data_IF_264348638719
#
_entry.id   IF_264348638719
#
_cell.length_a   1.000
_cell.length_b   1.000
_cell.length_c   1.000
_cell.angle_alpha   90.00
_cell.angle_beta   90.00
_cell.angle_gamma   90.00
#
_symmetry.space_group_name_H-M   'P 1'
#
loop_
_entity.id
_entity.type
_entity.pdbx_description
1 polymer ?
#
# COMPACT_ATOMS: atom_id res chain seq x y z
N UNK A 1 -8.38 -39.84 7.76
CA UNK A 1 -7.38 -39.67 8.29
C UNK A 1 -6.20 -38.90 8.17
N UNK A 2 -5.42 -38.92 7.32
CA UNK A 2 -4.59 -37.77 6.19
C UNK A 2 -5.04 -36.40 6.29
N UNK A 3 -6.58 -35.94 5.21
CA UNK A 3 -6.87 -34.89 5.15
C UNK A 3 -7.33 -34.08 6.66
N UNK A 4 -7.31 -34.76 7.86
CA UNK A 4 -7.92 -34.31 8.75
C UNK A 4 -6.46 -34.29 9.71
N UNK A 5 -5.53 -34.90 9.22
CA UNK A 5 -3.79 -34.28 10.35
C UNK A 5 -3.73 -33.45 9.32
N UNK A 6 -3.56 -33.40 7.98
CA UNK A 6 -3.16 -31.92 7.20
C UNK A 6 -3.81 -30.53 7.46
N UNK A 7 -4.75 -30.84 7.61
CA UNK A 7 -5.70 -29.87 8.28
C UNK A 7 -5.80 -28.87 9.38
N UNK A 8 -5.52 -29.99 10.28
CA UNK A 8 -4.69 -29.43 11.63
C UNK A 8 -3.19 -28.90 11.37
N UNK A 9 -2.54 -29.35 10.89
CA UNK A 9 -1.32 -28.61 10.67
C UNK A 9 -1.62 -27.52 9.96
N UNK A 10 -2.23 -27.53 9.51
CA UNK A 10 -2.52 -25.94 7.68
C UNK A 10 -3.36 -25.15 9.07
N UNK A 11 -4.19 -25.89 10.08
CA UNK A 11 -4.51 -24.53 10.69
C UNK A 11 -3.81 -24.04 11.67
N UNK A 12 -2.52 -24.77 12.71
CA UNK A 12 -1.59 -24.38 13.39
C UNK A 12 -1.09 -23.55 12.26
N UNK A 13 -0.23 -23.68 11.38
CA UNK A 13 0.64 -22.93 10.71
C UNK A 13 -0.11 -21.27 10.61
N UNK A 14 -1.65 -21.39 10.37
CA UNK A 14 -2.09 -20.52 9.71
C UNK A 14 -2.41 -19.18 11.15
N UNK A 15 -1.82 -19.47 11.95
CA UNK A 15 -1.68 -18.44 13.16
C UNK A 15 -0.46 -17.38 13.21
N UNK A 16 0.63 -18.10 12.43
CA UNK A 16 1.81 -17.58 12.02
C UNK A 16 1.60 -16.59 10.90
N UNK A 17 0.71 -17.11 9.83
CA UNK A 17 0.06 -16.63 8.70
C UNK A 17 -0.17 -15.79 9.05
N UNK A 18 -1.62 -15.63 9.80
CA UNK A 18 -2.62 -14.23 10.16
C UNK A 18 -2.13 -13.43 10.94
N UNK A 19 -0.91 -13.70 11.69
CA UNK A 19 -0.08 -12.70 12.48
C UNK A 19 0.94 -11.81 11.43
N UNK A 20 1.41 -12.46 10.38
CA UNK A 20 2.14 -11.52 9.42
C UNK A 20 1.40 -11.14 8.37
N UNK A 21 0.75 -11.26 7.56
CA UNK A 21 0.15 -11.04 6.39
C UNK A 21 -0.96 -9.68 6.85
N UNK A 22 -0.75 -8.69 5.86
CA UNK A 22 -1.84 -7.64 6.24
C UNK A 22 -3.38 -8.15 5.75
N UNK A 23 -4.68 -7.89 6.71
CA UNK A 23 -5.97 -7.86 6.01
C UNK A 23 -6.22 -7.39 4.84
N UNK A 24 -7.14 -7.72 3.95
CA UNK A 24 -7.91 -9.34 4.18
C UNK A 24 -6.82 -10.92 4.08
N UNK A 25 -6.75 -11.07 4.39
CA UNK A 25 -6.17 -12.62 3.90
C UNK A 25 -6.65 -13.23 2.71
N UNK A 26 -7.55 -12.96 2.61
CA UNK A 26 -8.16 -14.12 1.33
C UNK A 26 -8.64 -15.13 2.18
N UNK A 27 -8.17 -16.38 0.93
CA UNK A 27 -9.08 -17.90 1.45
C UNK A 27 -7.85 -18.79 1.49
N UNK A 28 -6.15 -18.05 1.96
CA UNK A 28 -5.47 -18.80 2.59
C UNK A 28 -5.87 -19.82 3.66
N UNK A 29 -5.20 -21.02 2.73
CA UNK A 29 -5.25 -22.75 3.57
C UNK A 29 -5.48 -22.66 5.15
N UNK A 30 -6.15 -22.99 5.57
CA UNK A 30 -6.20 -23.23 6.97
C UNK A 30 -6.93 -21.76 7.87
N UNK A 31 -6.94 -20.78 7.31
CA UNK A 31 -7.16 -19.36 7.89
C UNK A 31 -8.64 -19.52 8.37
N UNK A 32 -9.23 -19.35 7.86
CA UNK A 32 -10.31 -19.78 7.98
C UNK A 32 -10.84 -20.56 8.66
N UNK A 33 -10.65 -21.80 8.72
CA UNK A 33 -11.10 -23.00 9.92
C UNK A 33 -9.82 -22.16 11.09
N UNK A 34 -8.76 -21.88 11.51
CA UNK A 34 -8.13 -21.29 12.60
C UNK A 34 -9.19 -20.16 13.22
N UNK A 35 -9.15 -19.32 12.70
CA UNK A 35 -10.69 -18.29 13.26
C UNK A 35 -12.08 -18.78 13.80
N UNK A 36 -12.09 -19.87 12.56
CA UNK A 36 -13.69 -20.47 13.17
C UNK A 36 -13.67 -21.21 14.20
N UNK A 37 -11.96 -21.93 14.67
CA UNK A 37 -11.93 -22.94 15.53
C UNK A 37 -11.70 -21.95 16.96
N UNK A 38 -11.35 -20.51 16.71
CA UNK A 38 -11.09 -19.75 18.21
C UNK A 38 -12.93 -19.23 18.65
N UNK A 39 -13.32 -18.90 17.32
CA UNK A 39 -14.52 -18.78 17.61
C UNK A 39 -15.73 -19.71 18.60
N UNK A 40 -15.21 -20.83 17.68
CA UNK A 40 -16.34 -21.29 18.59
C UNK A 40 -15.96 -22.31 19.97
N UNK A 41 -14.82 -21.73 20.63
CA UNK A 41 -13.89 -22.24 21.55
C UNK A 41 -14.49 -21.12 22.59
N UNK A 42 -14.49 -20.14 21.99
CA UNK A 42 -14.42 -19.28 22.78
C UNK A 42 -16.12 -18.60 23.18
N UNK A 43 -16.99 -19.04 21.89
CA UNK A 43 -18.54 -19.17 22.17
C UNK A 43 -18.85 -20.46 23.05
N UNK A 44 -18.15 -21.68 22.83
CA UNK A 44 -18.60 -22.55 23.42
C UNK A 44 -18.14 -22.58 25.32
N UNK A 45 -17.62 -22.32 25.51
CA UNK A 45 -16.64 -21.47 26.84
C UNK A 45 -17.75 -20.43 27.44
N UNK A 46 -18.29 -19.40 27.03
CA UNK A 46 -19.16 -18.61 26.96
C UNK A 46 -20.46 -18.89 26.97
N UNK A 47 -21.00 -20.43 26.16
CA UNK A 47 -22.19 -20.97 26.71
C UNK A 47 -22.33 -22.03 27.75
N UNK A 48 -21.32 -22.53 28.43
CA UNK A 48 -20.79 -23.44 29.15
C UNK A 48 -21.33 -22.31 30.73
N UNK A 49 -20.64 -21.02 30.94
CA UNK A 49 -20.75 -20.14 31.77
C UNK A 49 -21.57 -19.76 31.70
N UNK A 50 -22.73 -19.47 30.90
CA UNK A 50 -23.82 -18.48 30.40
C UNK A 50 -25.09 -19.59 30.81
N UNK A 51 -25.13 -20.64 30.85
CA UNK A 51 -26.44 -21.48 31.37
C UNK A 51 -26.13 -22.09 32.99
N UNK A 52 -25.28 -21.59 33.61
CA UNK A 52 -25.27 -22.04 34.81
C UNK A 52 -26.17 -21.74 35.72
N UNK A 53 -26.53 -22.35 36.77
CA UNK A 53 -27.60 -22.08 37.80
C UNK A 53 -27.07 -20.85 38.68
N UNK A 54 -25.94 -20.92 39.35
CA UNK A 54 -24.97 -20.24 39.96
C UNK A 54 -24.83 -19.05 39.45
N UNK A 55 -25.10 -17.79 40.03
CA UNK A 55 -25.53 -16.42 39.33
C UNK A 55 -23.74 -16.39 39.23
N UNK A 56 -22.84 -16.46 40.32
CA UNK A 56 -21.52 -15.94 40.01
C UNK A 56 -20.85 -16.61 38.94
N UNK A 57 -21.34 -17.85 38.53
CA UNK A 57 -20.35 -18.82 37.26
C UNK A 57 -20.52 -17.89 36.19
N UNK A 58 -22.01 -17.46 35.92
CA UNK A 58 -22.92 -17.05 34.82
C UNK A 58 -22.09 -15.52 34.80
N UNK A 59 -21.50 -15.04 35.58
CA UNK A 59 -20.94 -13.63 35.08
C UNK A 59 -19.41 -14.20 34.40
N UNK A 60 -18.75 -15.13 34.67
CA UNK A 60 -17.70 -15.83 34.20
C UNK A 60 -17.45 -15.84 32.48
N UNK A 61 -18.98 -15.90 32.07
CA UNK A 61 -19.37 -15.85 30.74
C UNK A 61 -18.35 -14.95 29.86
N UNK A 62 -18.60 -13.86 30.75
CA UNK A 62 -18.26 -12.38 30.15
C UNK A 62 -16.75 -12.40 29.53
N UNK A 63 -16.16 -13.33 30.50
CA UNK A 63 -14.28 -13.47 30.25
C UNK A 63 -14.08 -13.81 28.59
N UNK A 64 -14.57 -15.23 28.14
CA UNK A 64 -14.59 -15.36 26.87
C UNK A 64 -14.88 -14.51 25.47
N UNK A 65 -16.43 -13.85 26.14
CA UNK A 65 -16.52 -13.03 24.98
C UNK A 65 -15.31 -11.56 24.75
N UNK A 66 -15.64 -11.14 25.70
CA UNK A 66 -14.40 -10.30 25.62
C UNK A 66 -12.84 -9.98 25.54
N UNK A 67 -12.75 -11.72 25.80
CA UNK A 67 -11.32 -12.30 25.68
C UNK A 67 -11.40 -12.02 23.95
N UNK A 68 -12.07 -12.89 23.28
CA UNK A 68 -12.27 -13.53 22.10
C UNK A 68 -12.39 -12.25 21.44
N UNK A 69 -13.21 -10.82 21.74
CA UNK A 69 -13.47 -9.71 21.07
C UNK A 69 -11.93 -8.87 21.06
N UNK A 70 -11.09 -8.89 22.11
CA UNK A 70 -9.89 -8.26 22.34
C UNK A 70 -8.82 -9.23 21.29
N UNK A 71 -8.88 -10.51 21.39
CA UNK A 71 -7.81 -11.06 19.96
C UNK A 71 -8.37 -10.72 19.03
N UNK A 72 -9.51 -10.83 18.26
CA UNK A 72 -10.36 -10.14 17.11
C UNK A 72 -10.13 -8.86 16.81
N UNK A 73 -9.78 -7.77 17.61
CA UNK A 73 -9.33 -6.39 17.49
C UNK A 73 -7.82 -6.52 17.90
N UNK A 74 -6.94 -7.02 18.46
CA UNK A 74 -5.41 -7.47 17.77
C UNK A 74 -5.15 -7.85 16.94
N UNK A 75 -5.66 -8.61 16.17
CA UNK A 75 -5.45 -9.12 14.90
C UNK A 75 -6.20 -8.63 13.56
N UNK A 76 -6.86 -7.59 13.83
CA UNK A 76 -7.85 -6.74 13.23
C UNK A 76 -7.07 -5.75 12.47
N UNK A 77 -7.95 -5.25 10.89
CA UNK A 77 -7.31 -3.99 10.33
C UNK A 77 -7.50 -2.89 10.96
N UNK A 78 -6.52 -1.68 10.54
CA UNK A 78 -6.36 -0.06 11.19
C UNK A 78 -7.77 0.29 11.37
N UNK A 79 -8.80 0.33 10.50
CA UNK A 79 -9.96 1.00 10.81
C UNK A 79 -10.67 0.76 11.71
N UNK A 80 -10.30 2.51 12.10
CA UNK A 80 -10.91 2.97 13.49
C UNK A 80 -12.52 2.76 13.77
N UNK A 81 -13.20 3.22 13.16
CA UNK A 81 -14.59 3.60 13.00
C UNK A 81 -15.26 2.01 13.31
N UNK A 82 -15.14 1.27 12.36
CA UNK A 82 -16.07 -0.44 12.28
C UNK A 82 -15.74 -0.65 13.96
N UNK A 83 -14.60 -1.00 14.58
CA UNK A 83 -14.32 -1.39 15.50
C UNK A 83 -14.84 -0.84 16.65
N UNK A 84 -15.28 0.83 16.90
CA UNK A 84 -15.82 1.08 17.91
C UNK A 84 -17.12 0.96 17.75
N UNK A 85 -17.70 0.64 16.71
CA UNK A 85 -19.41 0.38 16.61
C UNK A 85 -20.00 -0.72 17.00
N UNK A 86 -18.89 -2.10 16.74
CA UNK A 86 -18.56 -3.37 16.92
C UNK A 86 -18.40 -3.68 18.28
N UNK A 87 -17.56 -2.96 18.93
CA UNK A 87 -17.50 -2.66 20.15
C UNK A 87 -18.47 -2.22 21.26
N UNK A 88 -19.06 -1.16 20.51
CA UNK A 88 -20.26 -0.38 21.27
C UNK A 88 -21.79 -1.30 20.89
N UNK A 89 -21.99 -2.10 20.19
CA UNK A 89 -23.14 -3.01 20.22
C UNK A 89 -22.52 -4.10 20.93
N UNK A 90 -21.68 -4.73 21.27
CA UNK A 90 -20.87 -6.03 21.51
C UNK A 90 -21.22 -5.05 23.63
N UNK A 91 -20.72 -4.30 23.83
CA UNK A 91 -21.18 -3.35 25.30
C UNK A 91 -22.73 -3.63 25.90
N UNK A 92 -23.14 -3.26 24.52
CA UNK A 92 -24.73 -3.18 25.01
C UNK A 92 -25.06 -4.44 25.35
N UNK A 93 -25.10 -5.09 24.80
CA UNK A 93 -25.34 -6.56 24.36
C UNK A 93 -25.24 -6.79 25.65
N UNK A 94 -23.84 -7.20 26.15
CA UNK A 94 -23.53 -7.36 27.61
C UNK A 94 -24.29 -6.66 28.54
N UNK A 95 -24.02 -5.70 28.41
CA UNK A 95 -24.95 -5.13 29.77
C UNK A 95 -26.47 -5.26 29.49
N UNK A 96 -27.51 -4.84 28.27
CA UNK A 96 -28.51 -5.93 28.86
C UNK A 96 -28.65 -7.12 29.02
N UNK A 97 -27.66 -8.14 29.26
CA UNK A 97 -27.70 -9.43 29.21
C UNK A 97 -27.59 -9.16 30.84
N UNK A 98 -26.43 -8.89 31.34
CA UNK A 98 -26.31 -9.01 32.70
C UNK A 98 -27.54 -8.09 33.36
N UNK A 99 -27.87 -7.13 32.82
CA UNK A 99 -28.86 -6.95 33.47
C UNK A 99 -30.51 -7.68 33.72
N UNK A 100 -30.64 -8.51 32.58
CA UNK A 100 -31.66 -9.19 32.37
C UNK A 100 -31.56 -10.22 33.58
N UNK A 101 -30.50 -10.70 33.71
CA UNK A 101 -29.91 -11.88 34.73
C UNK A 101 -29.89 -11.52 36.00
N UNK A 102 -29.44 -10.26 36.65
CA UNK A 102 -29.46 -9.80 37.61
C UNK A 102 -31.23 -9.12 37.91
N UNK A 103 -32.20 -9.45 37.01
CA UNK A 103 -33.48 -8.76 37.66
C UNK A 103 -33.38 -7.61 37.80
N UNK A 104 -32.44 -6.61 37.16
CA UNK A 104 -32.53 -5.08 37.39
C UNK A 104 -33.41 -4.87 36.28
N UNK A 105 -33.78 -5.39 35.42
CA UNK A 105 -35.31 -4.72 34.11
C UNK A 105 -36.49 -4.98 35.04
N UNK A 106 -36.48 -5.63 36.10
CA UNK A 106 -38.13 -5.61 36.71
C UNK A 106 -38.40 -4.68 36.83
N UNK A 107 -40.10 -4.11 36.85
CA UNK A 107 -40.78 -2.96 37.18
C UNK A 107 -40.29 -2.45 38.59
N UNK A 108 -39.42 -1.27 38.39
CA UNK A 108 -39.49 -0.26 39.82
C UNK A 108 -37.66 -0.32 39.82
N UNK A 109 -37.18 -1.01 39.17
CA UNK A 109 -34.87 -1.18 38.78
C UNK A 109 -35.22 -0.41 37.20
N UNK A 110 -35.61 -0.63 36.64
CA UNK A 110 -35.33 -0.07 35.29
C UNK A 110 -35.08 1.16 35.38
N UNK A 111 -35.16 2.42 35.92
CA UNK A 111 -34.67 3.65 35.91
C UNK A 111 -32.81 3.24 36.07
N UNK A 112 -32.87 2.24 37.11
CA UNK A 112 -30.99 2.08 37.90
C UNK A 112 -30.40 1.84 35.93
N UNK A 113 -31.39 0.71 35.65
CA UNK A 113 -30.43 0.03 34.22
C UNK A 113 -30.38 1.02 33.24
N UNK A 114 -31.03 1.93 32.99
CA UNK A 114 -31.05 2.58 31.98
C UNK A 114 -30.06 3.39 32.77
N UNK A 115 -29.39 4.50 33.95
CA UNK A 115 -28.69 5.53 34.29
C UNK A 115 -27.44 4.69 34.08
N UNK A 116 -26.88 2.73 34.29
CA UNK A 116 -26.41 2.34 34.53
C UNK A 116 -25.95 1.86 32.81
N UNK A 117 -26.93 2.09 31.95
CA UNK A 117 -26.61 2.06 30.04
C UNK A 117 -26.25 3.25 30.06
N UNK A 118 -26.67 4.16 29.82
CA UNK A 118 -26.15 5.78 30.28
C UNK A 118 -24.84 5.84 29.99
N UNK A 119 -24.46 5.86 31.69
CA UNK A 119 -23.05 6.29 32.25
C UNK A 119 -21.58 5.20 31.52
N UNK A 120 -22.02 3.70 31.50
CA UNK A 120 -21.61 2.99 30.53
C UNK A 120 -20.87 3.57 28.96
N UNK A 121 -22.37 3.94 28.18
CA UNK A 121 -22.22 4.51 27.05
C UNK A 121 -20.87 5.85 26.97
N UNK A 122 -21.51 6.67 28.17
CA UNK A 122 -20.96 7.76 28.21
C UNK A 122 -19.05 7.75 28.26
N UNK A 123 -19.04 6.72 29.27
CA UNK A 123 -17.23 6.32 29.76
C UNK A 123 -16.95 6.33 28.75
N UNK A 124 -17.92 4.66 27.66
CA UNK A 124 -17.16 4.46 26.70
C UNK A 124 -16.65 5.21 25.51
N UNK A 125 -17.24 6.19 25.15
CA UNK A 125 -17.38 7.57 24.33
C UNK A 125 -16.20 8.70 25.19
N UNK A 126 -16.70 9.08 26.52
CA UNK A 126 -15.32 9.18 26.95
C UNK A 126 -13.81 8.96 26.90
N UNK A 127 -13.92 7.56 27.30
CA UNK A 127 -12.43 6.79 27.29
C UNK A 127 -11.98 7.14 25.36
N UNK A 128 -12.75 6.71 24.17
CA UNK A 128 -12.65 6.79 23.06
C UNK A 128 -12.07 8.24 22.84
N UNK A 129 -12.32 9.39 23.55
CA UNK A 129 -12.37 10.84 23.31
C UNK A 129 -10.77 10.72 23.47
N UNK A 130 -10.15 10.33 24.61
CA UNK A 130 -8.98 10.69 25.44
C UNK A 130 -7.68 9.45 25.37
N UNK A 131 -8.25 8.44 24.84
CA UNK A 131 -7.37 7.61 24.31
C UNK A 131 -6.96 7.81 22.93
N UNK A 132 -5.44 8.59 23.24
CA UNK A 132 -4.39 8.55 21.76
C UNK A 132 -4.77 7.55 20.73
N UNK A 133 -5.47 8.04 19.62
CA UNK A 133 -5.81 7.20 18.15
C UNK A 133 -4.92 5.88 17.71
N UNK A 134 -3.35 6.27 17.92
CA UNK A 134 -2.08 5.76 17.60
C UNK A 134 -1.79 4.48 18.12
N UNK A 135 -2.87 3.45 17.78
CA UNK A 135 -2.59 1.68 17.75
C UNK A 135 -1.21 1.15 17.26
N UNK A 136 -0.63 0.79 18.21
CA UNK A 136 0.15 -0.16 18.41
C UNK A 136 -0.50 -1.30 17.65
N UNK A 137 -0.21 -2.09 15.75
CA UNK A 137 -0.43 -2.97 15.40
C UNK A 137 0.32 -4.32 15.84
N UNK A 138 -0.20 -5.50 16.57
CA UNK A 138 1.00 -6.25 17.06
C UNK A 138 1.36 -7.14 15.75
N UNK A 139 0.95 -7.00 14.29
CA UNK A 139 1.70 -7.34 13.05
C UNK A 139 2.50 -6.79 12.94
N UNK A 140 3.02 -5.68 13.09
CA UNK A 140 4.03 -4.98 12.96
C UNK A 140 5.15 -5.15 13.59
N UNK A 141 4.89 -5.32 15.05
CA UNK A 141 6.17 -6.15 16.11
C UNK A 141 6.15 -7.36 15.55
N UNK A 142 5.55 -8.46 14.97
CA UNK A 142 5.99 -9.62 15.04
C UNK A 142 6.59 -10.07 12.97
N UNK A 143 5.70 -9.37 12.27
CA UNK A 143 6.24 -8.94 11.04
C UNK A 143 6.41 -8.00 10.78
N UNK A 144 7.55 -6.94 11.15
CA UNK A 144 7.68 -5.48 10.71
C UNK A 144 7.41 -5.42 9.01
N UNK A 145 6.94 -3.76 8.66
CA UNK A 145 6.70 -3.80 7.11
C UNK A 145 7.94 -3.75 6.64
N UNK A 146 8.11 -4.29 5.26
CA UNK A 146 9.90 -4.49 4.03
C UNK A 146 10.18 -2.84 4.62
N UNK A 147 10.93 -2.31 4.95
CA UNK A 147 11.81 -1.25 4.11
C UNK A 147 12.72 -1.55 3.15
N UNK A 148 12.59 -0.96 1.79
CA UNK A 148 13.39 -0.95 0.80
C UNK A 148 14.40 0.26 0.69
N UNK A 149 14.22 1.07 1.85
CA UNK A 149 15.03 2.30 1.94
C UNK A 149 16.76 2.48 1.65
N UNK A 150 17.35 1.14 2.45
CA UNK A 150 18.09 1.00 2.23
C UNK A 150 18.76 0.28 1.14
N UNK A 151 18.37 0.09 -0.10
CA UNK A 151 18.66 -0.05 -1.43
C UNK A 151 19.26 0.78 -2.33
N UNK A 152 19.63 0.23 -3.28
CA UNK A 152 20.20 1.52 -3.91
C UNK A 152 19.19 2.09 -5.14
N UNK A 153 19.22 3.81 -5.12
CA UNK A 153 17.99 4.50 -6.15
C UNK A 153 17.65 3.57 -7.19
N UNK A 154 16.10 3.17 -7.37
CA UNK A 154 15.89 2.12 -7.99
C UNK A 154 16.28 2.63 -9.89
N UNK A 155 15.93 4.25 -9.95
CA UNK A 155 15.61 4.98 -10.96
C UNK A 155 17.56 4.97 -11.57
N UNK A 156 18.31 5.05 -10.37
CA UNK A 156 20.28 4.27 -10.70
C UNK A 156 20.17 3.25 -11.57
N UNK A 157 19.20 2.13 -11.46
CA UNK A 157 19.33 1.17 -12.12
C UNK A 157 18.81 1.31 -13.12
N UNK A 158 18.17 2.39 -13.57
CA UNK A 158 17.31 2.56 -15.19
C UNK A 158 18.80 2.76 -16.58
N UNK A 159 19.84 2.76 -16.18
CA UNK A 159 20.82 2.91 -17.29
C UNK A 159 21.43 1.25 -17.55
N UNK A 160 21.18 0.36 -16.79
CA UNK A 160 22.04 -0.54 -16.66
C UNK A 160 20.98 -1.54 -18.07
N UNK A 161 19.19 -0.80 -17.27
CA UNK A 161 18.88 -1.99 -18.45
C UNK A 161 19.05 -1.02 -19.83
N UNK A 162 19.31 -0.25 -20.21
CA UNK A 162 19.54 0.75 -21.44
C UNK A 162 20.58 -0.15 -22.22
N UNK A 163 21.62 -0.43 -21.27
CA UNK A 163 23.10 -0.02 -21.61
C UNK A 163 23.14 -1.97 -22.11
N UNK A 164 22.75 -2.62 -20.75
CA UNK A 164 23.04 -4.23 -21.15
C UNK A 164 22.25 -5.27 -21.25
N UNK A 165 20.75 -4.48 -21.64
CA UNK A 165 19.50 -5.44 -21.87
C UNK A 165 18.81 -4.51 -23.12
N UNK A 166 19.38 -3.66 -23.61
CA UNK A 166 18.30 -2.99 -24.94
C UNK A 166 17.65 -4.11 -25.76
N UNK A 167 18.44 -5.32 -26.75
CA UNK A 167 18.00 -6.08 -26.77
C UNK A 167 17.37 -7.15 -26.62
N UNK A 168 17.41 -7.13 -25.42
CA UNK A 168 16.71 -8.75 -24.28
C UNK A 168 15.37 -8.39 -23.91
N UNK A 169 14.65 -9.48 -24.00
CA UNK A 169 13.32 -9.23 -23.61
C UNK A 169 13.56 -9.54 -22.09
N UNK A 170 13.11 -8.66 -20.97
CA UNK A 170 12.74 -8.76 -19.60
C UNK A 170 11.73 -9.29 -19.10
N UNK A 171 10.36 -9.17 -19.74
CA UNK A 171 9.09 -9.49 -19.35
C UNK A 171 8.39 -9.75 -20.38
N UNK A 172 7.86 -10.85 -20.11
CA UNK A 172 6.52 -11.46 -21.27
C UNK A 172 5.07 -10.70 -20.13
N UNK A 173 4.29 -10.28 -20.92
CA UNK A 173 3.42 -10.06 -20.07
C UNK A 173 1.83 -10.23 -21.18
N UNK A 174 1.26 -11.49 -20.35
CA UNK A 174 -0.04 -12.13 -21.41
C UNK A 174 -1.29 -11.17 -20.64
N UNK A 175 -2.24 -10.77 -21.80
CA UNK A 175 -3.51 -10.40 -21.47
C UNK A 175 -3.52 -8.54 -20.49
N UNK A 176 -2.30 -7.73 -20.97
CA UNK A 176 -2.35 -6.87 -20.44
C UNK A 176 -3.46 -5.52 -21.25
N UNK A 177 -3.65 -5.18 -21.03
CA UNK A 177 -4.85 -3.94 -21.57
C UNK A 177 -4.07 -3.28 -22.35
N UNK A 178 -4.43 -2.72 -23.79
CA UNK A 178 -3.37 -1.96 -24.72
C UNK A 178 -3.52 -0.90 -24.57
N UNK A 179 -2.10 -0.23 -24.47
CA UNK A 179 -1.35 0.89 -23.98
C UNK A 179 -1.08 1.29 -22.48
N UNK A 180 -1.24 0.01 -21.70
CA UNK A 180 -0.70 0.33 -19.90
C UNK A 180 0.80 0.02 -19.96
N UNK A 181 1.35 0.97 -18.88
CA UNK A 181 2.54 0.22 -18.52
C UNK A 181 3.22 -0.18 -17.49
N UNK A 182 3.79 -1.21 -17.27
CA UNK A 182 4.05 -1.88 -15.99
C UNK A 182 5.40 -1.04 -15.24
N UNK A 183 5.06 -1.15 -13.75
CA UNK A 183 5.48 -0.19 -12.72
C UNK A 183 6.49 -1.07 -12.00
N UNK A 184 7.62 -0.83 -11.79
CA UNK A 184 8.54 -1.56 -11.05
C UNK A 184 8.73 -0.70 -9.67
N UNK A 185 9.00 0.38 -9.57
CA UNK A 185 9.18 1.38 -8.34
C UNK A 185 8.70 2.82 -8.01
N UNK A 186 8.18 3.25 -7.16
CA UNK A 186 7.98 4.53 -7.60
C UNK A 186 8.86 5.08 -6.13
N UNK A 187 9.11 6.35 -6.27
CA UNK A 187 9.87 7.29 -5.52
C UNK A 187 9.34 8.57 -4.99
N UNK A 188 9.45 9.15 -3.90
CA UNK A 188 8.67 10.08 -3.82
C UNK A 188 9.53 11.07 -2.89
N UNK A 189 10.63 10.74 -2.65
CA UNK A 189 12.10 11.13 -1.43
C UNK A 189 13.26 11.72 -2.52
N UNK A 190 13.24 12.75 -2.46
CA UNK A 190 14.53 13.71 -3.75
C UNK A 190 15.61 14.03 -2.40
N UNK A 191 17.06 13.39 -2.16
CA UNK A 191 18.00 13.77 -1.51
C UNK A 191 19.05 15.08 -1.86
N UNK A 192 18.72 15.81 -3.01
CA UNK A 192 19.60 16.22 -3.92
C UNK A 192 20.54 15.20 -4.62
N UNK A 193 20.95 13.91 -4.79
CA UNK A 193 21.57 13.31 -5.50
C UNK A 193 20.94 12.17 -6.00
N UNK A 194 19.67 11.34 -5.39
CA UNK A 194 18.35 10.99 -6.15
C UNK A 194 17.34 10.93 -5.60
N UNK A 195 17.00 10.24 -6.47
CA UNK A 195 15.05 9.77 -6.04
C UNK A 195 15.51 8.65 -5.72
N UNK A 196 14.71 8.19 -4.65
CA UNK A 196 14.47 6.98 -3.68
C UNK A 196 13.29 7.09 -2.46
N UNK A 197 12.65 6.01 -2.14
CA UNK A 197 11.34 5.76 -1.07
C UNK A 197 11.53 6.65 0.21
N UNK A 198 11.05 6.75 0.49
CA UNK A 198 10.77 7.58 1.88
C UNK A 198 10.40 6.51 2.86
N UNK A 199 10.72 6.80 4.20
CA UNK A 199 10.32 6.02 5.51
C UNK A 199 9.33 6.77 6.58
N UNK A 200 9.26 5.85 7.64
CA UNK A 200 8.02 5.94 8.30
C UNK A 200 8.38 7.10 9.16
N UNK A 201 9.46 8.27 9.30
CA UNK A 201 10.19 8.93 9.65
C UNK A 201 9.20 10.55 9.19
N UNK A 202 9.34 9.95 7.94
CA UNK A 202 8.91 11.24 6.70
C UNK A 202 7.52 11.44 6.84
N UNK A 203 7.45 12.43 5.98
CA UNK A 203 5.65 12.95 5.93
C UNK A 203 5.11 11.77 4.61
N UNK A 204 5.22 10.95 4.06
CA UNK A 204 5.02 9.74 3.46
C UNK A 204 5.92 8.33 4.03
N UNK A 205 5.38 7.46 3.57
CA UNK A 205 5.70 5.95 3.96
C UNK A 205 6.17 5.09 2.68
N UNK A 206 6.61 5.64 1.67
CA UNK A 206 6.34 4.98 -0.05
C UNK A 206 7.36 3.37 0.09
N UNK A 207 8.08 3.65 1.12
CA UNK A 207 8.93 2.14 1.45
C UNK A 207 8.37 1.24 2.42
N UNK A 208 6.57 1.59 2.82
CA UNK A 208 5.60 0.73 3.94
C UNK A 208 5.52 -0.25 2.88
N UNK A 209 6.05 -1.53 2.13
CA UNK A 209 5.62 -2.96 1.78
C UNK A 209 5.97 -3.56 3.22
N UNK A 210 4.17 -4.44 3.01
CA UNK A 210 3.92 -5.42 3.82
C UNK A 210 3.26 -6.77 2.79
N UNK A 211 3.45 -7.84 3.91
CA UNK A 211 3.05 -9.21 3.29
C UNK A 211 1.81 -9.24 3.00
N UNK A 212 0.96 -9.43 1.92
CA UNK A 212 -0.11 -9.64 1.39
C UNK A 212 -0.83 -11.40 1.56
N UNK A 213 -1.65 -11.25 1.65
CA UNK A 213 -2.52 -12.67 1.09
C UNK A 213 -3.12 -12.48 -0.09
N UNK A 214 -3.43 -13.46 -0.30
CA UNK A 214 -4.16 -13.86 -1.67
C UNK A 214 -5.47 -13.00 -2.18
N UNK A 215 -5.83 -11.74 -1.28
CA UNK A 215 -6.53 -11.05 -1.47
C UNK A 215 -5.97 -9.71 -0.83
N UNK A 216 -6.03 -8.56 -1.88
CA UNK A 216 -5.66 -7.09 -1.41
C UNK A 216 -6.81 -6.11 -1.66
N UNK A 217 -7.03 -5.48 -0.54
CA UNK A 217 -7.91 -4.47 -0.95
C UNK A 217 -7.84 -3.22 -1.82
N UNK A 218 -8.15 -2.82 -2.39
CA UNK A 218 -8.13 -2.05 -3.52
C UNK A 218 -9.31 -0.70 -4.00
N UNK A 219 -9.30 0.51 -3.40
CA UNK A 219 -10.41 1.27 -3.90
C UNK A 219 -9.91 2.17 -5.23
N UNK A 220 -9.77 2.04 -6.11
CA UNK A 220 -8.83 2.22 -7.27
C UNK A 220 -10.79 2.01 -8.41
N UNK A 221 -10.68 3.30 -8.71
CA UNK A 221 -11.76 3.27 -9.99
C UNK A 221 -11.26 2.92 -11.34
N UNK A 222 -11.94 2.32 -11.90
CA UNK A 222 -11.26 1.67 -13.77
C UNK A 222 -11.81 0.31 -14.13
N UNK A 223 -11.39 -0.76 -15.12
CA UNK A 223 -11.41 -1.33 -15.25
C UNK A 223 -10.73 -2.99 -14.91
N UNK A 224 -11.49 -3.91 -14.69
CA UNK A 224 -11.04 -4.84 -13.96
C UNK A 224 -10.02 -5.61 -15.38
N UNK A 225 -8.83 -5.85 -15.00
CA UNK A 225 -7.97 -7.07 -15.95
C UNK A 225 -7.21 -7.81 -15.13
N UNK A 226 -6.73 -8.89 -15.62
CA UNK A 226 -6.08 -10.11 -15.51
C UNK A 226 -4.64 -10.39 -15.99
N UNK A 227 -3.65 -10.09 -16.09
CA UNK A 227 -2.69 -10.17 -17.06
C UNK A 227 -1.41 -11.29 -16.10
N UNK A 228 -1.21 -12.38 -16.54
CA UNK A 228 -0.07 -13.15 -16.67
C UNK A 228 1.90 -12.78 -16.79
N UNK A 229 2.34 -12.51 -16.06
CA UNK A 229 4.03 -11.80 -15.75
C UNK A 229 4.68 -13.47 -15.77
N UNK A 230 5.47 -13.38 -16.99
CA UNK A 230 6.62 -14.21 -16.84
C UNK A 230 8.15 -13.36 -16.90
N UNK A 231 8.77 -13.68 -15.94
CA UNK A 231 10.19 -13.11 -15.87
C UNK A 231 11.24 -13.48 -16.94
N UNK A 232 11.37 -12.86 -17.63
CA UNK A 232 13.05 -13.27 -18.70
C UNK A 232 14.06 -13.57 -18.03
N UNK A 233 15.23 -14.03 -19.00
CA UNK A 233 16.57 -13.73 -18.72
C UNK A 233 17.04 -12.33 -18.92
N UNK A 234 17.81 -11.36 -17.99
CA UNK A 234 18.01 -10.28 -17.29
C UNK A 234 17.45 -9.01 -16.56
N UNK A 235 15.78 -10.07 -16.23
CA UNK A 235 15.46 -8.84 -15.18
C UNK A 235 16.26 -9.83 -14.11
N UNK A 236 16.66 -9.18 -13.32
CA UNK A 236 16.97 -9.97 -11.64
C UNK A 236 17.50 -8.57 -11.09
N UNK A 237 16.05 -8.24 -10.40
CA UNK A 237 15.83 -7.06 -9.16
C UNK A 237 15.27 -7.58 -8.48
N UNK A 238 15.01 -6.76 -7.34
CA UNK A 238 14.30 -6.80 -5.85
C UNK A 238 12.38 -6.36 -5.96
N UNK A 239 12.45 -5.55 -7.35
CA UNK A 239 11.23 -4.71 -7.69
C UNK A 239 10.06 -5.85 -8.21
N UNK A 240 9.07 -6.32 -7.96
CA UNK A 240 8.53 -7.40 -8.63
C UNK A 240 7.67 -6.07 -9.89
N UNK A 241 7.20 -6.35 -11.17
CA UNK A 241 6.52 -5.67 -12.37
C UNK A 241 5.54 -6.30 -12.10
N UNK A 242 4.31 -4.98 -11.94
CA UNK A 242 3.20 -4.53 -11.60
C UNK A 242 2.58 -3.96 -12.53
N UNK A 243 1.30 -4.13 -12.87
CA UNK A 243 0.22 -3.25 -13.75
C UNK A 243 -0.85 -1.89 -13.26
N UNK A 244 -1.27 -2.43 -12.55
CA UNK A 244 -2.63 -1.86 -12.34
C UNK A 244 -2.92 -1.78 -10.57
N UNK A 245 -3.52 -1.40 -10.06
CA UNK A 245 -3.65 -1.74 -8.82
C UNK A 245 -4.20 -3.29 -8.26
N UNK A 246 -3.28 -3.52 -7.96
CA UNK A 246 -3.26 -5.49 -7.38
C UNK A 246 -4.94 -5.42 -6.49
N UNK A 247 -5.72 -6.44 -6.95
CA UNK A 247 -6.55 -7.28 -6.04
C UNK A 247 -5.97 -8.64 -5.87
N UNK A 248 -5.49 -9.06 -6.81
CA UNK A 248 -4.71 -10.26 -5.78
C UNK A 248 -3.74 -10.09 -7.06
N UNK A 249 -2.48 -10.98 -5.98
CA UNK A 249 -1.25 -11.97 -6.84
C UNK A 249 -1.45 -13.23 -6.77
N UNK A 250 -1.47 -14.47 -7.71
CA UNK A 250 -1.04 -15.22 -7.17
C UNK A 250 0.10 -16.00 -8.44
N UNK A 251 1.22 -16.73 -7.66
CA UNK A 251 2.10 -17.52 -7.96
C UNK A 251 2.04 -18.57 -8.73
N UNK A 252 2.59 -19.45 -9.96
CA UNK A 252 1.90 -20.69 -10.17
C UNK A 252 2.86 -22.10 -9.17
N UNK A 253 4.14 -21.30 -8.25
CA UNK A 253 4.57 -21.59 -7.64
C UNK A 253 4.49 -21.11 -6.28
N UNK A 254 3.46 -21.58 -5.23
CA UNK A 254 2.93 -21.00 -3.93
C UNK A 254 3.94 -21.05 -3.06
N UNK A 255 4.92 -21.33 -3.26
CA UNK A 255 6.26 -20.75 -2.21
C UNK A 255 6.74 -19.79 -2.28
N UNK A 256 6.50 -19.13 -3.67
CA UNK A 256 6.78 -18.30 -3.90
C UNK A 256 5.96 -16.61 -3.19
N UNK A 257 4.69 -16.96 -2.74
CA UNK A 257 3.87 -16.52 -2.33
C UNK A 257 4.77 -15.77 -0.97
N UNK A 258 5.03 -16.45 -0.27
CA UNK A 258 5.97 -16.01 0.89
C UNK A 258 6.67 -14.89 0.98
N UNK A 259 7.28 -14.96 -0.36
CA UNK A 259 8.60 -13.81 -0.28
C UNK A 259 7.84 -12.40 -1.07
N UNK A 260 6.50 -12.01 -0.90
CA UNK A 260 5.54 -11.36 -2.06
C UNK A 260 5.31 -10.22 -0.64
N UNK A 261 5.82 -8.64 -0.81
CA UNK A 261 5.31 -8.23 -0.60
C UNK A 261 4.56 -6.69 -1.15
N UNK A 262 3.77 -5.82 -0.66
CA UNK A 262 3.22 -5.08 -1.65
C UNK A 262 2.57 -3.63 -1.00
N UNK A 263 2.65 -2.64 -1.51
CA UNK A 263 2.87 -1.47 -1.16
C UNK A 263 1.45 -0.96 -1.87
N UNK A 264 0.23 -0.58 -0.96
CA UNK A 264 -1.03 -0.08 -1.67
C UNK A 264 -1.17 1.47 -1.92
N UNK A 265 -0.45 2.12 -1.45
CA UNK A 265 -0.30 3.49 -1.74
C UNK A 265 0.36 3.61 -2.77
N UNK A 266 1.51 3.02 -3.54
CA UNK A 266 2.43 2.95 -4.82
C UNK A 266 1.75 2.13 -5.34
N UNK A 267 0.95 1.41 -5.03
CA UNK A 267 0.63 0.03 -6.04
C UNK A 267 2.04 -0.81 -6.65
N UNK A 268 2.77 -0.73 -5.88
CA UNK A 268 3.98 -1.54 -6.46
C UNK A 268 4.50 -2.55 -5.50
N UNK A 269 5.53 -3.44 -5.87
CA UNK A 269 5.77 -4.65 -5.24
C UNK A 269 7.63 -4.89 -4.98
N UNK A 270 7.51 -5.62 -4.32
CA UNK A 270 8.90 -6.36 -3.70
C UNK A 270 8.71 -7.97 -3.63
N UNK A 271 10.12 -8.38 -4.19
CA UNK A 271 10.27 -9.84 -4.06
C UNK A 271 11.35 -10.23 -3.79
N UNK A 272 11.66 -10.10 -2.41
CA UNK A 272 13.07 -9.66 -1.66
C UNK A 272 14.21 -11.18 -1.88
N UNK A 273 13.50 -12.20 -2.42
CA UNK A 273 14.69 -13.23 -2.93
C UNK A 273 14.85 -13.39 -4.19
N UNK A 274 14.65 -11.98 -4.89
CA UNK A 274 15.52 -11.39 -6.52
C UNK A 274 14.16 -11.89 -7.34
N UNK A 275 14.01 -11.75 -8.40
CA UNK A 275 13.06 -12.14 -9.64
C UNK A 275 14.50 -12.54 -10.50
N UNK A 276 14.03 -13.99 -11.00
CA UNK A 276 14.87 -14.81 -11.74
C UNK A 276 14.16 -15.16 -13.36
N UNK A 277 14.68 -15.89 -14.26
CA UNK A 277 13.95 -16.11 -15.16
C UNK A 277 13.25 -17.25 -14.75
N UNK A 278 11.65 -17.84 -15.39
CA UNK A 278 10.54 -18.17 -15.42
C UNK A 278 9.81 -18.07 -14.17
N UNK A 279 9.93 -16.96 -13.29
CA UNK A 279 9.26 -16.68 -12.10
C UNK A 279 7.63 -15.84 -12.84
N UNK A 280 6.77 -17.07 -13.19
CA UNK A 280 5.39 -16.51 -13.48
C UNK A 280 4.56 -16.23 -12.25
N UNK A 281 3.64 -14.93 -12.70
CA UNK A 281 2.74 -14.79 -11.61
C UNK A 281 1.63 -14.20 -12.18
N UNK A 282 0.45 -14.49 -11.75
CA UNK A 282 -1.05 -13.53 -12.39
C UNK A 282 -1.38 -11.90 -11.54
N UNK A 283 -1.77 -11.26 -12.15
CA UNK A 283 -1.98 -10.26 -11.15
C UNK A 283 -3.39 -10.26 -11.99
N UNK A 284 -4.37 -10.11 -10.90
CA UNK A 284 -5.99 -9.50 -10.92
C UNK A 284 -5.93 -8.44 -10.34
N UNK A 285 -6.33 -7.32 -11.10
CA UNK A 285 -6.31 -5.98 -10.35
C UNK A 285 -7.82 -5.14 -11.14
N UNK A 286 -7.29 -3.68 -10.60
CA UNK A 286 -7.71 -2.57 -11.93
C UNK A 286 -6.86 -1.22 -12.65
N UNK A 287 -7.53 -1.63 -13.73
CA UNK A 287 -6.56 -0.51 -14.41
C UNK A 287 -7.43 0.78 -14.22
N UNK A 288 -6.58 1.76 -13.46
CA UNK A 288 -7.14 3.37 -13.00
C UNK A 288 -7.29 3.67 -14.36
N UNK A 289 -8.62 4.48 -14.89
CA UNK A 289 -8.89 5.39 -15.79
C UNK A 289 -8.19 6.57 -16.10
N UNK A 290 -7.44 6.71 -17.23
CA UNK A 290 -6.63 7.67 -17.21
C UNK A 290 -7.78 8.88 -17.81
N UNK A 291 -6.96 10.00 -17.30
CA UNK A 291 -8.32 11.38 -17.25
C UNK A 291 -7.37 12.16 -18.98
N UNK A 292 -8.77 12.40 -19.19
CA UNK A 292 -8.24 13.38 -20.59
C UNK A 292 -7.96 14.47 -19.99
N UNK A 293 -6.88 15.10 -20.85
CA UNK A 293 -6.31 16.38 -20.64
C UNK A 293 -7.17 17.54 -20.14
N UNK A 294 -8.39 17.70 -20.86
CA UNK A 294 -9.48 18.30 -19.98
C UNK A 294 -10.25 18.38 -18.86
N UNK A 295 -10.44 17.08 -18.67
CA UNK A 295 -10.11 16.81 -17.09
C UNK A 295 -8.78 16.86 -15.96
N UNK A 296 -7.37 16.92 -16.51
CA UNK A 296 -6.59 17.05 -15.69
C UNK A 296 -6.25 18.59 -15.77
N UNK A 297 -6.53 19.41 -16.79
CA UNK A 297 -6.94 21.22 -16.45
C UNK A 297 -7.49 21.58 -15.90
N UNK A 298 -8.65 21.10 -15.42
CA UNK A 298 -9.61 21.41 -14.15
C UNK A 298 -8.89 21.01 -12.44
N UNK A 299 -8.57 20.11 -12.68
CA UNK A 299 -7.93 19.42 -11.37
C UNK A 299 -6.69 20.69 -10.49
N UNK A 300 -7.38 20.52 -9.28
CA UNK A 300 -6.72 21.63 -8.37
C UNK A 300 -5.34 20.13 -7.48
N UNK A 301 -4.46 21.12 -6.96
CA UNK A 301 -3.48 19.98 -6.70
C UNK A 301 -4.08 19.55 -5.04
N UNK A 302 -3.59 18.44 -5.08
CA UNK A 302 -4.11 17.58 -3.88
C UNK A 302 -3.04 17.71 -2.83
N UNK A 303 -4.06 17.62 -1.79
CA UNK A 303 -3.33 18.23 -0.32
C UNK A 303 -2.42 16.62 0.25
N UNK A 304 -2.12 16.41 -0.47
CA UNK A 304 -0.98 15.51 0.11
C UNK A 304 0.87 16.14 0.65
N UNK A 305 0.73 15.12 1.36
CA UNK A 305 2.03 15.64 2.48
C UNK A 305 3.06 14.60 1.91
N UNK A 306 4.36 15.48 1.39
CA UNK A 306 5.04 14.91 0.84
C UNK A 306 6.66 15.58 1.41
N UNK A 307 8.07 14.31 1.36
CA UNK A 307 9.24 15.18 1.74
C UNK A 307 9.27 15.91 1.07
N UNK A 308 10.34 17.11 1.75
CA UNK A 308 10.74 17.81 0.75
C UNK A 308 12.22 17.61 0.17
N UNK A 309 11.87 17.77 -0.76
CA UNK A 309 13.27 17.47 -1.79
C UNK A 309 14.23 18.78 -1.38
N UNK A 310 15.14 17.66 -0.73
CA UNK A 310 16.68 18.84 -0.86
C UNK A 310 17.70 19.20 -1.63
N UNK A 311 18.35 19.89 -1.55
CA UNK A 311 19.78 20.13 -2.84
C UNK A 311 19.40 20.68 -4.44
N UNK A 312 17.57 21.18 -4.02
CA UNK A 312 17.31 21.41 -5.46
C UNK A 312 17.77 22.75 -6.17
N UNK A 313 18.12 22.77 -7.39
CA UNK A 313 19.09 23.90 -8.23
C UNK A 313 18.09 24.91 -8.18
N UNK A 314 18.20 26.00 -7.86
CA UNK A 314 18.02 27.30 -8.54
C UNK A 314 16.86 27.72 -9.93
N UNK A 315 17.85 26.63 -10.81
CA UNK A 315 16.96 26.91 -12.68
C UNK A 315 15.70 25.89 -12.37
N UNK A 316 15.48 25.07 -11.35
CA UNK A 316 14.33 24.07 -11.32
C UNK A 316 13.12 24.87 -10.90
N UNK A 317 13.02 26.18 -9.93
CA UNK A 317 12.12 26.69 -9.76
C UNK A 317 11.48 28.37 -10.08
N UNK A 318 12.91 28.92 -11.14
CA UNK A 318 13.13 29.78 -12.46
C UNK A 318 12.47 29.55 -13.05
N UNK A 319 12.39 28.28 -13.69
CA UNK A 319 11.72 27.73 -14.99
C UNK A 319 10.54 27.26 -14.60
N UNK A 320 10.33 26.61 -13.40
CA UNK A 320 8.81 26.29 -13.54
C UNK A 320 8.03 27.10 -13.15
N UNK A 321 8.28 28.43 -12.50
CA UNK A 321 7.76 29.61 -12.50
C UNK A 321 7.53 30.57 -13.81
N UNK A 322 8.11 30.58 -14.53
CA UNK A 322 8.53 31.07 -15.72
C UNK A 322 7.09 30.30 -16.91
N UNK A 323 6.98 28.76 -16.70
CA UNK A 323 6.45 27.96 -17.63
C UNK A 323 4.79 28.08 -16.95
N UNK A 324 4.95 27.98 -15.63
CA UNK A 324 3.18 28.03 -15.49
C UNK A 324 2.73 29.53 -15.43
N UNK A 325 3.68 30.63 -15.51
CA UNK A 325 2.92 32.05 -16.14
C UNK A 325 1.73 32.97 -15.35
N UNK A 326 1.93 32.13 -13.99
CA UNK A 326 0.64 32.58 -13.25
C UNK A 326 -0.69 32.07 -13.27
N UNK A 327 -0.45 30.66 -14.17
CA UNK A 327 -1.63 29.98 -13.92
C UNK A 327 -1.31 29.26 -12.55
N UNK A 328 -2.33 29.20 -11.79
CA UNK A 328 -2.35 29.25 -9.75
C UNK A 328 -2.94 27.51 -9.82
N UNK A 329 -3.35 26.79 -10.57
CA UNK A 329 -3.92 25.35 -10.75
C UNK A 329 -3.28 23.86 -11.07
N UNK A 330 -3.30 23.46 -10.31
CA UNK A 330 -2.28 21.86 -10.11
C UNK A 330 -1.99 21.21 -11.72
N UNK A 331 -3.47 20.99 -12.28
CA UNK A 331 -3.77 20.38 -13.53
C UNK A 331 -3.19 21.10 -14.81
N UNK A 332 -3.51 22.42 -15.09
CA UNK A 332 -3.18 23.54 -15.93
C UNK A 332 -1.78 23.39 -16.07
N UNK A 333 -0.92 24.01 -14.55
CA UNK A 333 0.25 23.67 -14.69
C UNK A 333 1.31 22.55 -14.88
N UNK A 334 0.73 21.83 -14.26
CA UNK A 334 1.44 19.95 -14.70
C UNK A 334 1.63 19.74 -16.33
N UNK A 335 0.32 20.29 -17.33
CA UNK A 335 0.64 20.28 -18.53
C UNK A 335 1.48 21.08 -19.11
N UNK A 336 1.36 22.26 -18.69
CA UNK A 336 2.51 23.40 -19.26
C UNK A 336 3.64 22.73 -19.01
N UNK A 337 4.21 22.63 -17.92
CA UNK A 337 5.37 22.11 -17.59
C UNK A 337 5.68 20.56 -18.80
N UNK A 338 5.06 19.58 -18.81
CA UNK A 338 5.13 18.68 -19.38
C UNK A 338 5.05 19.10 -20.86
N UNK A 339 4.48 19.78 -21.55
CA UNK A 339 4.04 20.21 -22.65
C UNK A 339 5.86 21.18 -23.37
N UNK A 340 6.09 21.76 -22.16
CA UNK A 340 7.57 22.39 -22.52
C UNK A 340 8.30 22.17 -22.65
N UNK A 341 8.62 20.74 -21.73
CA UNK A 341 10.02 19.86 -21.46
C UNK A 341 9.55 18.90 -22.49
N UNK A 342 8.38 18.69 -23.34
CA UNK A 342 8.81 17.73 -24.52
C UNK A 342 9.07 18.32 -26.02
N UNK A 343 8.69 19.91 -25.73
CA UNK A 343 8.83 20.61 -26.98
C UNK A 343 10.36 20.99 -27.39
N UNK A 344 10.90 21.64 -25.87
CA UNK A 344 11.94 22.10 -25.96
C UNK A 344 13.30 21.03 -25.72
N UNK A 345 13.06 20.07 -24.98
CA UNK A 345 13.81 18.31 -24.86
C UNK A 345 14.42 18.02 -26.06
N UNK A 346 15.52 17.53 -26.11
CA UNK A 346 16.18 16.56 -26.63
C UNK A 346 16.49 15.16 -26.33
N UNK A 347 15.76 14.41 -26.82
CA UNK A 347 15.91 12.31 -26.35
C UNK A 347 17.37 12.15 -26.51
N UNK A 348 18.18 11.71 -25.47
CA UNK A 348 19.12 11.22 -25.67
C UNK A 348 20.05 10.03 -25.11
N UNK A 349 20.16 9.08 -24.99
CA UNK A 349 20.42 7.85 -23.75
C UNK A 349 22.15 8.78 -23.44
N UNK A 350 22.92 8.87 -24.32
CA UNK A 350 24.29 9.98 -24.60
C UNK A 350 24.99 7.92 -24.62
N UNK A 351 24.81 6.92 -25.47
CA UNK A 351 25.27 5.90 -25.88
C UNK A 351 26.24 6.33 -27.09
N UNK A 352 27.40 5.36 -27.49
CA UNK A 352 27.77 5.18 -28.82
C UNK A 352 26.61 5.76 -29.84
N UNK A 353 27.31 7.19 -30.56
CA UNK A 353 26.43 7.48 -31.73
C UNK A 353 24.87 8.21 -31.51
N UNK A 354 24.95 8.33 -30.19
CA UNK A 354 24.21 9.22 -29.48
C UNK A 354 25.04 10.83 -29.36
N UNK A 355 23.73 12.17 -29.20
CA UNK A 355 24.73 13.05 -28.67
C UNK A 355 24.56 13.04 -27.13
N UNK A 356 25.83 13.65 -26.81
CA UNK A 356 26.47 13.42 -25.84
C UNK A 356 25.25 13.93 -24.51
N UNK A 357 25.23 12.62 -23.93
CA UNK A 357 24.11 13.31 -22.25
C UNK A 357 24.81 12.40 -21.71
N UNK A 358 25.27 12.85 -20.10
CA UNK A 358 25.57 11.97 -18.79
C UNK A 358 24.15 11.43 -18.29
N UNK A 359 24.36 10.42 -17.99
CA UNK A 359 23.40 9.95 -17.11
C UNK A 359 23.49 10.39 -15.51
N UNK A 360 22.62 9.92 -14.69
CA UNK A 360 22.40 10.41 -13.32
C UNK A 360 21.06 11.18 -13.07
N UNK A 361 20.94 11.74 -12.14
CA UNK A 361 19.38 12.86 -11.76
C UNK A 361 19.85 13.39 -10.56
N UNK A 362 20.37 13.42 -10.11
CA UNK A 362 20.99 14.41 -9.12
C UNK A 362 21.37 16.11 -9.71
N UNK A 363 21.26 16.83 -8.31
CA UNK A 363 21.41 18.30 -8.73
C UNK A 363 21.99 19.06 -9.62
N UNK A 364 23.27 18.56 -9.84
CA UNK A 364 24.33 19.04 -10.82
C UNK A 364 23.50 18.24 -12.28
N UNK A 365 22.82 17.03 -12.39
CA UNK A 365 22.64 16.88 -13.89
C UNK A 365 20.91 17.92 -13.84
N UNK A 366 20.56 18.00 -13.40
CA UNK A 366 19.07 18.42 -13.58
C UNK A 366 19.97 19.97 -13.69
N UNK A 367 20.37 20.58 -13.38
CA UNK A 367 20.96 21.96 -13.37
C UNK A 367 21.80 21.89 -15.03
N UNK A 368 22.44 21.19 -15.31
CA UNK A 368 22.88 20.96 -17.00
C UNK A 368 21.87 20.93 -17.94
N UNK A 369 20.52 19.99 -17.24
CA UNK A 369 19.12 19.74 -18.24
C UNK A 369 18.97 21.31 -18.27
N UNK A 370 18.33 21.69 -17.53
CA UNK A 370 17.26 23.07 -17.45
C UNK A 370 18.10 24.24 -17.19
N UNK A 371 19.24 24.74 -17.05
CA UNK A 371 20.01 25.93 -17.42
C UNK A 371 21.54 25.62 -18.32
N UNK A 372 21.25 24.85 -19.23
CA UNK A 372 22.44 24.45 -19.98
C UNK A 372 21.67 24.74 -21.56
N UNK A 373 22.82 25.34 -22.58
CA UNK A 373 22.24 26.01 -23.82
C UNK A 373 21.34 25.02 -24.17
N UNK A 374 20.83 23.49 -24.36
CA UNK A 374 20.56 22.51 -25.05
C UNK A 374 20.31 21.84 -23.69
N UNK A 375 18.57 21.48 -23.86
CA UNK A 375 18.24 20.83 -23.07
C UNK A 375 18.56 19.37 -23.40
N UNK A 376 19.03 18.43 -23.43
CA UNK A 376 19.29 17.17 -23.61
C UNK A 376 19.44 15.89 -22.36
N UNK A 377 18.59 15.52 -22.54
CA UNK A 377 18.58 13.87 -21.68
C UNK A 377 17.65 13.15 -22.19
N UNK A 378 17.55 11.71 -20.81
CA UNK A 378 16.49 10.77 -21.54
C UNK A 378 15.54 10.55 -20.67
N UNK A 379 15.17 10.03 -20.18
CA UNK A 379 13.34 9.27 -19.47
C UNK A 379 13.63 9.86 -18.03
N UNK A 380 15.10 9.41 -17.36
CA UNK A 380 15.77 9.94 -15.89
C UNK A 380 15.45 11.17 -15.70
N UNK A 381 16.41 12.01 -16.85
CA UNK A 381 16.45 13.36 -16.33
C UNK A 381 15.47 14.06 -16.24
N UNK A 382 14.15 13.83 -17.53
CA UNK A 382 13.30 14.24 -17.30
C UNK A 382 12.18 14.61 -16.01
N UNK A 383 11.81 12.82 -16.36
CA UNK A 383 10.67 12.85 -15.06
C UNK A 383 11.14 13.06 -13.57
N UNK A 384 12.81 13.14 -13.30
CA UNK A 384 13.61 14.19 -12.42
C UNK A 384 13.16 15.27 -12.30
N UNK A 385 13.25 16.06 -12.93
CA UNK A 385 13.39 17.40 -13.63
C UNK A 385 11.93 18.20 -13.53
N UNK A 386 10.71 17.14 -14.28
CA UNK A 386 9.64 17.43 -14.25
C UNK A 386 9.06 17.61 -12.53
N UNK A 387 9.08 15.99 -12.06
CA UNK A 387 8.63 15.28 -10.62
C UNK A 387 8.99 17.37 -9.47
N UNK A 388 10.69 17.72 -10.06
CA UNK A 388 11.27 18.44 -8.94
C UNK A 388 10.03 19.94 -9.36
N UNK A 389 10.25 19.95 -11.06
CA UNK A 389 9.81 21.38 -11.16
C UNK A 389 7.98 21.21 -10.86
N UNK A 390 7.41 20.12 -10.46
CA UNK A 390 5.64 20.25 -10.25
C UNK A 390 6.26 20.19 -8.75
N UNK A 391 7.05 20.05 -8.08
CA UNK A 391 7.00 20.40 -6.33
C UNK A 391 7.31 21.85 -6.03
N UNK A 392 8.39 22.86 -7.04
CA UNK A 392 8.38 23.58 -6.82
C UNK A 392 7.26 24.71 -6.98
N UNK A 393 6.07 24.18 -7.51
CA UNK A 393 4.87 24.82 -7.65
C UNK A 393 3.74 24.22 -6.63
N UNK A 394 3.98 23.68 -5.50
CA UNK A 394 3.54 23.31 -4.91
C UNK A 394 2.42 21.76 -5.55
N UNK A 395 2.68 21.41 -6.88
CA UNK A 395 2.15 20.06 -7.38
C UNK A 395 2.88 18.79 -6.30
N UNK A 396 1.98 18.04 -5.63
CA UNK A 396 2.37 16.64 -5.09
C UNK A 396 2.86 15.86 -6.20
N UNK A 397 4.36 15.18 -6.75
CA UNK A 397 4.88 14.32 -7.97
C UNK A 397 5.75 13.46 -7.04
N UNK A 398 6.00 12.14 -7.85
CA UNK A 398 6.76 11.08 -7.68
C UNK A 398 7.13 10.89 -8.83
N UNK A 399 8.43 10.08 -8.71
CA UNK A 399 8.74 9.50 -10.32
C UNK A 399 8.96 7.89 -9.85
N UNK A 400 8.33 7.52 -11.31
CA UNK A 400 7.99 6.01 -11.54
C UNK A 400 9.13 5.31 -12.41
N UNK A 401 9.43 4.40 -12.06
CA UNK A 401 10.51 3.56 -12.82
C UNK A 401 9.48 2.64 -13.08
N UNK A 402 9.71 1.69 -14.73
CA UNK A 402 9.20 0.78 -14.82
C UNK A 402 9.39 0.63 -16.98
N UNK A 403 8.78 -0.39 -17.09
CA UNK A 403 8.98 -0.95 -18.37
C UNK A 403 7.10 0.00 -19.55
N UNK A 404 7.28 0.10 -20.53
CA UNK A 404 6.65 0.22 -21.84
C UNK A 404 6.72 -0.77 -22.56
N UNK A 405 5.44 -1.76 -22.45
CA UNK A 405 5.45 -3.39 -23.37
C UNK A 405 5.43 -2.85 -24.92
N UNK A 406 6.37 -3.99 -25.75
CA UNK A 406 5.58 -3.49 -27.13
C UNK A 406 4.98 -4.46 -27.22
N UNK A 407 4.03 -3.98 -28.18
CA UNK A 407 2.86 -5.34 -28.69
C UNK A 407 3.43 -5.70 -29.91
N UNK A 408 3.62 -7.46 -29.86
CA UNK A 408 4.00 -8.37 -30.57
C UNK A 408 3.46 -8.68 -32.03
#
# INVERSE_FOLDING_TARGET
LRTLTQGWMNMLGSFKFILSVEPPTGTADGCLLAVWTICLWFALLTGIFAVTEDGRFTMIAIIPVTANLAICALLGSSSGYYRMFVGTIMALILVIWISARWKLLELGRWLSSVVIVVLSVALAIGGCLVVDQDRTILRDHYDPPLSPYNYTSPLSGMRSYITNSKDDVLLTVENLPAGSSVRLAVMDRFDGNVWNLSDSTMSSDSSNYRRVGTSITNNAEGKKFTATFTVDKGLSDYWLPMAGAASSVTFDNSENSDSFYYNSDTMSAIYPSRTSEGLTYTETGIMPTVPTDKQIAKTDAAAISQPKAEDVPDCVDKLATAIAGGQSKGGEAAQALAEKLKESGWFSHGLSGDYPSTAGHGNYRIDQLLAGTAMVGDSEQYASAMALMARSLGLPSRVVLGFLPKDD
#
